data_IF_023066373156
#
_entry.id   IF_023066373156
#
_cell.length_a   1.000
_cell.length_b   1.000
_cell.length_c   1.000
_cell.angle_alpha   90.00
_cell.angle_beta   90.00
_cell.angle_gamma   90.00
#
_symmetry.space_group_name_H-M   'P 1'
#
loop_
_entity.id
_entity.type
_entity.pdbx_description
1 polymer ?
#
# COMPACT_ATOMS: atom_id res chain seq x y z
N UNK A 1 -8.81 16.56 -20.72
CA UNK A 1 -9.07 16.79 -19.05
C UNK A 1 -7.74 17.49 -18.48
N UNK A 2 -7.06 18.72 -17.79
CA UNK A 2 -5.47 18.69 -17.12
C UNK A 2 -5.78 18.08 -15.85
N UNK A 3 -4.92 18.28 -15.09
CA UNK A 3 -4.12 17.87 -13.66
C UNK A 3 -4.72 18.23 -12.92
N UNK A 4 -5.03 19.40 -12.90
CA UNK A 4 -5.80 20.09 -11.72
C UNK A 4 -7.19 19.56 -11.60
N UNK A 5 -7.91 19.43 -13.25
CA UNK A 5 -9.12 19.07 -13.41
C UNK A 5 -9.21 17.73 -12.93
N UNK A 6 -8.37 16.74 -13.51
CA UNK A 6 -8.20 15.07 -13.03
C UNK A 6 -8.17 15.33 -11.50
N UNK A 7 -7.02 16.26 -11.08
CA UNK A 7 -7.17 15.90 -9.72
C UNK A 7 -8.34 15.79 -8.78
N UNK A 8 -8.99 17.29 -9.20
CA UNK A 8 -10.10 17.51 -8.08
C UNK A 8 -11.35 16.73 -8.77
N UNK A 9 -11.49 16.38 -9.90
CA UNK A 9 -12.99 15.21 -10.63
C UNK A 9 -12.91 13.94 -9.47
N UNK A 10 -11.55 13.40 -9.71
CA UNK A 10 -11.47 12.26 -9.78
C UNK A 10 -10.30 11.78 -7.78
N UNK A 11 -10.49 13.11 -7.17
CA UNK A 11 -9.65 12.85 -6.07
C UNK A 11 -8.35 12.31 -6.10
N UNK A 12 -7.67 12.46 -7.24
CA UNK A 12 -6.14 11.72 -7.51
C UNK A 12 -5.21 13.19 -7.09
N UNK A 13 -4.15 12.49 -5.87
CA UNK A 13 -3.32 13.30 -5.57
C UNK A 13 -2.35 13.25 -7.07
N UNK A 14 -2.23 14.75 -6.79
CA UNK A 14 -1.04 15.22 -7.58
C UNK A 14 0.37 14.53 -8.49
N UNK A 15 0.82 14.03 -7.24
CA UNK A 15 2.24 13.16 -7.29
C UNK A 15 1.49 11.77 -8.08
N UNK A 16 0.60 11.43 -7.72
CA UNK A 16 0.14 10.31 -8.65
C UNK A 16 -0.28 10.90 -9.93
N UNK A 17 -0.62 11.44 -10.14
CA UNK A 17 -0.44 12.34 -11.86
C UNK A 17 1.02 12.34 -12.33
N UNK A 18 1.71 12.96 -11.57
CA UNK A 18 3.65 13.20 -12.06
C UNK A 18 4.17 11.68 -11.92
N UNK A 19 3.52 11.10 -11.38
CA UNK A 19 4.15 9.83 -11.43
C UNK A 19 3.89 9.13 -12.70
N UNK A 20 2.89 9.14 -13.33
CA UNK A 20 1.98 8.41 -14.66
C UNK A 20 2.51 9.14 -15.74
N UNK A 21 2.85 10.53 -15.42
CA UNK A 21 3.37 11.02 -16.41
C UNK A 21 4.90 10.84 -16.58
N UNK A 22 5.37 11.06 -15.80
CA UNK A 22 7.45 10.17 -16.05
C UNK A 22 7.36 9.12 -16.18
N UNK A 23 6.43 8.17 -16.14
CA UNK A 23 6.56 6.71 -16.53
C UNK A 23 6.65 6.55 -18.39
N UNK A 24 6.20 7.78 -18.54
CA UNK A 24 5.77 7.89 -20.54
C UNK A 24 5.10 7.01 -20.80
N UNK A 25 4.18 6.09 -19.91
CA UNK A 25 3.32 5.34 -20.69
C UNK A 25 2.35 5.43 -21.53
N UNK A 26 2.03 6.57 -21.70
CA UNK A 26 0.99 7.00 -22.43
C UNK A 26 1.57 7.75 -24.51
N UNK A 27 2.57 7.58 -24.15
CA UNK A 27 3.33 8.18 -25.44
C UNK A 27 3.21 9.89 -25.32
N UNK A 28 4.18 10.31 -25.98
CA UNK A 28 4.18 11.93 -26.30
C UNK A 28 2.81 12.50 -26.89
N UNK A 29 2.17 11.84 -27.42
CA UNK A 29 0.89 12.41 -28.22
C UNK A 29 -0.71 12.55 -27.65
N UNK A 30 -0.42 13.25 -26.29
CA UNK A 30 -1.24 13.74 -25.49
C UNK A 30 -1.24 14.90 -24.95
N UNK A 31 0.15 16.14 -25.27
CA UNK A 31 0.29 17.02 -24.90
C UNK A 31 -0.80 17.92 -26.01
N UNK A 32 -1.24 18.99 -25.52
CA UNK A 32 -1.66 20.12 -26.01
C UNK A 32 -1.54 21.23 -25.25
N UNK A 33 -0.83 21.89 -26.19
CA UNK A 33 0.21 22.96 -26.01
C UNK A 33 1.36 22.94 -24.42
N UNK A 34 1.87 21.74 -24.57
CA UNK A 34 2.99 21.15 -24.17
C UNK A 34 2.78 20.53 -23.12
N UNK A 35 0.59 20.58 -22.37
CA UNK A 35 0.57 20.39 -21.24
C UNK A 35 -0.24 19.14 -21.52
N UNK A 36 -0.27 17.50 -20.31
CA UNK A 36 -1.03 16.61 -20.55
C UNK A 36 -2.27 16.67 -20.38
N UNK A 37 -3.10 16.00 -21.48
CA UNK A 37 -4.81 15.93 -21.43
C UNK A 37 -4.84 14.39 -20.96
N UNK A 38 -5.40 14.43 -19.78
CA UNK A 38 -5.83 13.35 -19.80
C UNK A 38 -7.61 12.69 -19.97
N UNK A 39 -7.64 11.56 -20.73
CA UNK A 39 -8.98 10.75 -21.23
C UNK A 39 -9.68 9.58 -20.62
N UNK A 40 -10.60 8.76 -20.78
CA UNK A 40 -11.21 8.18 -19.73
C UNK A 40 -10.36 7.14 -19.27
N UNK A 41 -9.46 6.76 -20.76
CA UNK A 41 -8.32 5.68 -20.63
C UNK A 41 -7.42 5.68 -19.56
N UNK A 42 -6.83 6.67 -19.64
CA UNK A 42 -6.14 7.57 -18.57
C UNK A 42 -6.51 7.25 -17.09
N UNK A 43 -7.48 7.93 -16.80
CA UNK A 43 -8.41 7.51 -16.05
C UNK A 43 -8.92 6.31 -15.17
N UNK A 44 -8.55 5.39 -15.71
CA UNK A 44 -8.91 3.93 -15.85
C UNK A 44 -7.80 3.74 -15.23
N UNK A 45 -6.29 3.89 -16.36
CA UNK A 45 -4.79 3.31 -15.55
C UNK A 45 -4.59 4.05 -14.39
N UNK A 46 -5.17 5.20 -13.97
CA UNK A 46 -4.71 6.20 -12.32
C UNK A 46 -5.52 5.37 -11.43
N UNK A 47 -7.07 5.13 -11.74
CA UNK A 47 -7.57 3.77 -10.89
C UNK A 47 -6.71 3.00 -10.53
N UNK A 48 -6.09 2.13 -11.77
CA UNK A 48 -5.33 0.43 -11.09
C UNK A 48 -3.93 1.47 -10.32
N UNK A 49 -3.19 2.28 -10.45
CA UNK A 49 -2.47 2.75 -10.01
C UNK A 49 -2.58 3.21 -8.68
N UNK A 50 -3.49 3.64 -8.57
CA UNK A 50 -4.22 3.99 -6.96
C UNK A 50 -4.14 2.73 -6.18
N UNK A 51 -4.92 1.93 -6.91
CA UNK A 51 -5.57 0.53 -6.14
C UNK A 51 -3.99 -0.56 -5.96
N UNK A 52 -2.74 -0.36 -6.48
CA UNK A 52 -1.34 -1.02 -5.97
C UNK A 52 -1.19 -0.08 -5.41
N UNK A 53 -0.94 0.89 -4.93
CA UNK A 53 -0.56 2.31 -4.18
C UNK A 53 -0.90 1.47 -2.74
N UNK A 54 -2.36 1.71 -3.01
CA UNK A 54 -3.20 1.11 -1.78
C UNK A 54 -2.83 -0.11 -1.10
N UNK A 55 -2.78 -1.25 -1.83
CA UNK A 55 -2.22 -2.08 -1.50
C UNK A 55 -0.48 -2.50 -1.13
N UNK A 56 -0.27 -1.39 -1.18
CA UNK A 56 1.23 -1.40 -0.85
C UNK A 56 2.16 -1.74 -1.65
N UNK A 57 2.06 -1.75 -3.11
CA UNK A 57 2.99 -1.88 -3.41
C UNK A 57 4.47 -0.82 -4.23
N UNK A 58 5.60 -0.69 -4.23
CA UNK A 58 6.32 0.15 -4.27
C UNK A 58 6.31 1.08 -6.19
N UNK A 59 6.86 2.01 -5.87
CA UNK A 59 6.40 2.81 -6.86
C UNK A 59 7.07 1.82 -8.61
N UNK A 60 8.56 1.14 -8.55
CA UNK A 60 8.78 0.81 -9.02
C UNK A 60 8.16 -0.78 -9.93
N UNK A 61 7.92 -1.27 -8.57
CA UNK A 61 6.66 -2.55 -8.73
C UNK A 61 5.20 -2.18 -10.05
N UNK A 62 4.77 -0.77 -9.28
CA UNK A 62 3.27 -0.18 -9.94
C UNK A 62 3.75 0.00 -11.52
N UNK A 63 5.17 0.44 -12.01
CA UNK A 63 5.87 0.90 -13.19
C UNK A 63 5.91 -0.03 -13.81
N UNK A 64 6.40 -1.77 -13.20
CA UNK A 64 6.55 -2.61 -14.12
C UNK A 64 4.92 -3.34 -14.14
N UNK A 65 4.26 -3.24 -13.80
CA UNK A 65 2.66 -3.76 -13.27
C UNK A 65 2.24 -3.30 -14.88
N UNK A 66 2.27 -1.79 -14.54
CA UNK A 66 1.58 -0.86 -15.73
C UNK A 66 2.16 -1.20 -16.83
N UNK A 67 3.73 -1.33 -17.33
CA UNK A 67 3.86 -1.90 -18.49
C UNK A 67 3.09 -3.18 -18.97
N UNK A 68 3.47 -4.02 -18.16
CA UNK A 68 3.04 -5.33 -18.65
C UNK A 68 1.06 -4.77 -19.09
N UNK A 69 0.74 -4.02 -18.35
CA UNK A 69 -0.59 -4.01 -18.89
C UNK A 69 -0.97 -3.36 -19.74
N UNK A 70 -0.10 -2.19 -20.38
CA UNK A 70 -0.12 -1.92 -21.47
C UNK A 70 -0.07 -2.44 -22.32
N UNK A 71 1.17 -3.99 -22.64
CA UNK A 71 1.53 -4.85 -23.66
C UNK A 71 -0.16 -5.41 -23.84
N UNK A 72 -0.12 -5.72 -22.85
CA UNK A 72 -2.10 -6.52 -23.23
C UNK A 72 -1.85 -7.52 -22.44
N UNK A 73 -3.34 -8.81 -23.43
CA UNK A 73 -3.35 -9.93 -22.29
C UNK A 73 -2.46 -11.23 -22.65
N UNK A 74 -1.39 -10.86 -23.57
CA UNK A 74 -0.18 -11.96 -23.24
C UNK A 74 0.29 -11.75 -22.28
N UNK A 75 0.33 -10.44 -21.55
CA UNK A 75 1.40 -10.51 -19.74
C UNK A 75 0.20 -10.76 -18.87
N UNK A 76 -0.42 -11.21 -18.93
CA UNK A 76 -1.63 -11.59 -17.57
C UNK A 76 -1.14 -12.88 -16.88
N UNK A 77 -0.27 -13.14 -17.16
CA UNK A 77 0.32 -14.65 -16.41
C UNK A 77 1.72 -13.81 -15.22
N UNK A 78 2.17 -13.09 -15.91
CA UNK A 78 3.16 -12.09 -15.63
C UNK A 78 2.99 -11.43 -14.25
N UNK A 79 1.69 -10.66 -14.79
CA UNK A 79 0.75 -9.33 -13.96
C UNK A 79 0.42 -9.84 -12.64
N UNK A 80 0.05 -11.81 -12.97
CA UNK A 80 -0.73 -12.68 -12.01
C UNK A 80 0.19 -12.64 -10.59
N UNK A 81 1.75 -13.12 -11.30
CA UNK A 81 2.75 -13.78 -10.56
C UNK A 81 3.30 -12.20 -10.04
N UNK A 82 3.26 -11.50 -10.11
CA UNK A 82 3.36 -10.15 -9.30
C UNK A 82 2.40 -9.69 -8.48
N UNK A 83 1.39 -9.86 -8.47
CA UNK A 83 0.32 -9.56 -7.39
C UNK A 83 0.61 -11.17 -6.51
N UNK A 84 0.75 -12.10 -6.64
CA UNK A 84 1.03 -13.19 -6.04
C UNK A 84 1.89 -12.71 -5.29
N UNK A 85 3.21 -12.62 -5.59
CA UNK A 85 4.42 -12.16 -4.90
C UNK A 85 4.67 -11.05 -3.94
N UNK A 86 3.74 -10.24 -4.29
CA UNK A 86 3.46 -9.47 -3.32
C UNK A 86 2.38 -9.47 -2.40
N UNK A 87 1.31 -10.73 -2.30
CA UNK A 87 0.31 -11.19 -1.48
C UNK A 87 1.24 -11.74 -0.52
N UNK A 88 2.30 -12.67 -1.09
CA UNK A 88 3.16 -13.51 -0.15
C UNK A 88 3.79 -13.02 0.55
N UNK A 89 4.58 -11.90 0.29
CA UNK A 89 5.33 -10.74 0.95
C UNK A 89 4.29 -10.66 2.30
N UNK A 90 3.67 -9.90 1.89
CA UNK A 90 2.35 -9.40 2.95
C UNK A 90 2.34 -10.17 3.78
N UNK A 91 1.78 -11.06 3.66
CA UNK A 91 1.67 -12.38 5.08
C UNK A 91 2.68 -12.56 5.39
N UNK A 92 3.60 -12.92 4.60
CA UNK A 92 4.56 -13.11 5.60
C UNK A 92 5.14 -11.87 6.68
N UNK A 93 5.36 -10.53 6.14
CA UNK A 93 5.46 -9.23 7.04
C UNK A 93 3.88 -9.15 8.63
N UNK A 94 2.45 -9.89 8.03
CA UNK A 94 1.51 -10.13 9.10
C UNK A 94 2.09 -11.09 10.17
N UNK A 95 2.67 -12.23 9.30
CA UNK A 95 3.51 -13.41 10.60
C UNK A 95 4.16 -12.71 11.55
N UNK A 96 4.93 -12.06 10.96
CA UNK A 96 6.49 -11.25 11.25
C UNK A 96 5.61 -10.30 12.74
N UNK A 97 4.18 -9.50 11.86
CA UNK A 97 4.02 -8.50 13.35
C UNK A 97 2.96 -9.03 13.99
N UNK A 98 2.37 -9.97 13.90
CA UNK A 98 1.75 -11.15 15.04
C UNK A 98 2.62 -11.57 16.01
N UNK A 99 3.69 -12.16 15.66
CA UNK A 99 4.91 -12.58 16.47
C UNK A 99 5.53 -11.57 17.66
N UNK A 100 5.46 -10.60 16.98
CA UNK A 100 5.44 -9.12 17.91
C UNK A 100 4.89 -8.53 18.96
N UNK A 101 3.73 -8.99 18.44
CA UNK A 101 1.96 -8.35 19.62
C UNK A 101 2.45 -9.64 20.09
N UNK A 102 2.70 -10.66 19.74
CA UNK A 102 2.53 -11.80 21.11
C UNK A 102 3.62 -11.56 22.53
N UNK A 103 4.96 -11.70 22.03
CA UNK A 103 5.85 -11.10 22.92
C UNK A 103 5.62 -9.79 23.41
N UNK A 104 5.04 -9.35 23.21
CA UNK A 104 4.42 -7.74 24.00
C UNK A 104 3.37 -7.49 24.77
N UNK A 105 2.73 -8.75 23.97
CA UNK A 105 1.04 -9.03 24.77
C UNK A 105 1.72 -10.51 26.40
N UNK A 106 2.42 -10.46 26.25
CA UNK A 106 3.62 -11.76 27.18
C UNK A 106 4.19 -10.97 28.10
N UNK A 107 4.68 -9.95 27.26
CA UNK A 107 5.87 -8.92 29.06
C UNK A 107 4.74 -8.08 29.57
N UNK A 108 3.72 -7.74 29.15
CA UNK A 108 2.36 -6.89 29.30
C UNK A 108 1.80 -8.19 30.60
N UNK A 109 1.51 -9.29 30.31
CA UNK A 109 0.46 -9.91 31.11
C UNK A 109 1.74 -10.53 32.48
N UNK A 110 3.18 -10.50 32.25
CA UNK A 110 4.19 -10.55 33.25
C UNK A 110 4.25 -9.27 34.43
N UNK A 111 4.04 -8.32 33.58
CA UNK A 111 4.13 -6.84 34.65
C UNK A 111 2.90 -7.06 35.51
N UNK A 112 1.59 -7.06 34.82
CA UNK A 112 0.49 -7.05 35.56
C UNK A 112 -0.09 -8.81 36.59
N UNK A 113 0.41 -9.55 36.72
CA UNK A 113 1.00 -10.86 36.97
C UNK A 113 1.80 -10.37 38.32
N UNK A 114 2.79 -9.91 38.11
CA UNK A 114 3.58 -9.34 39.69
C UNK A 114 3.07 -8.52 40.28
N UNK A 115 2.54 -7.22 39.98
CA UNK A 115 1.55 -6.29 39.97
C UNK A 115 0.97 -6.59 41.13
N UNK A 116 -0.29 -7.55 40.76
CA UNK A 116 -1.57 -8.17 41.45
C UNK A 116 -0.96 -9.42 42.55
N UNK A 117 0.20 -9.90 42.13
CA UNK A 117 0.86 -10.41 43.46
C UNK A 117 1.34 -10.12 44.44
N UNK A 118 1.93 -8.75 44.17
CA UNK A 118 2.32 -7.67 45.19
C UNK A 118 1.54 -6.93 45.73
N UNK A 119 0.34 -6.70 45.59
CA UNK A 119 -0.74 -5.79 46.37
C UNK A 119 -1.20 -6.91 46.96
N UNK A 120 -1.38 -8.33 46.67
CA UNK A 120 -1.89 -9.52 47.88
C UNK A 120 -0.89 -9.27 48.82
N UNK A 121 0.21 -9.89 48.70
CA UNK A 121 1.29 -10.06 49.93
C UNK A 121 1.04 -9.04 50.74
N UNK A 122 1.28 -7.59 50.43
CA UNK A 122 0.85 -6.40 51.46
C UNK A 122 -0.49 -6.22 52.00
N UNK A 123 -1.31 -7.14 51.36
CA UNK A 123 -2.59 -7.04 52.44
C UNK A 123 -2.53 -8.28 53.47
N UNK A 124 -2.02 -9.00 52.89
CA UNK A 124 -1.71 -10.20 53.44
C UNK A 124 -1.12 -10.10 54.87
N UNK A 125 0.21 -9.30 54.86
CA UNK A 125 0.94 -8.25 55.95
C UNK A 125 0.52 -7.42 56.92
N UNK A 126 -0.59 -6.57 56.10
CA UNK A 126 -1.24 -5.94 57.23
C UNK A 126 -2.17 -6.34 58.14
N UNK A 127 -2.36 -7.51 57.84
CA UNK A 127 -3.53 -8.38 58.94
C UNK A 127 -3.06 -9.28 59.99
N UNK A 128 -1.61 -9.72 60.08
CA UNK A 128 -1.01 -9.98 60.76
C UNK A 128 -0.44 -8.98 62.60
#
# INVERSE_FOLDING_TARGET
MTMEEASSRYHIPVEVLKEYESWGLCGAVKKVMGAWQYDEEDIQRLSMILTLHDAGFAKEEIENYMRLLLEGRHTEQERLEILSRHRESTLDEIHFKQRQLDRLDYLRYKIQKARSEISRNEIEEEFI
#
